data_IF_679484305326
#
_entry.id   IF_679484305326
#
_cell.length_a   1.000
_cell.length_b   1.000
_cell.length_c   1.000
_cell.angle_alpha   90.00
_cell.angle_beta   90.00
_cell.angle_gamma   90.00
#
_symmetry.space_group_name_H-M   'P 1'
#
loop_
_entity.id
_entity.type
_entity.pdbx_description
1 polymer ?
#
# COMPACT_ATOMS: atom_id res chain seq x y z
N UNK A 1 -3.85 0.44 13.63
CA UNK A 1 -3.00 -0.26 12.27
C UNK A 1 -2.23 0.21 12.05
N UNK A 2 -0.80 -0.15 11.61
CA UNK A 2 0.14 0.75 10.74
C UNK A 2 -0.01 0.49 9.31
N UNK A 3 0.23 2.12 8.80
CA UNK A 3 0.22 2.06 7.13
C UNK A 3 1.64 1.08 6.36
N UNK A 4 1.79 0.56 6.97
CA UNK A 4 3.33 -0.49 6.30
C UNK A 4 2.95 -1.70 7.29
N UNK A 5 3.21 -3.08 6.47
CA UNK A 5 3.54 -4.00 7.18
C UNK A 5 5.19 -4.12 6.72
N UNK A 6 5.58 -5.14 7.73
CA UNK A 6 7.29 -5.79 7.35
C UNK A 6 7.60 -7.26 7.12
N UNK A 7 7.70 -7.67 5.87
CA UNK A 7 7.50 -9.07 5.22
C UNK A 7 8.82 -8.94 4.56
N UNK A 8 9.98 -9.64 5.11
CA UNK A 8 10.94 -10.36 4.14
C UNK A 8 12.06 -9.02 4.24
N UNK A 9 12.16 -8.70 5.34
CA UNK A 9 12.89 -7.49 5.31
C UNK A 9 12.15 -5.80 4.77
N UNK A 10 11.24 -6.60 3.78
CA UNK A 10 10.56 -5.06 3.29
C UNK A 10 9.69 -4.32 3.71
N UNK A 11 9.66 -3.25 3.80
CA UNK A 11 8.53 -2.24 4.28
C UNK A 11 7.77 -2.06 3.28
N UNK A 12 6.06 -2.76 3.58
CA UNK A 12 5.48 -2.77 1.91
C UNK A 12 4.20 -1.55 3.09
N UNK A 13 3.60 -0.52 2.16
CA UNK A 13 2.73 0.03 2.66
C UNK A 13 1.41 -0.09 2.33
N UNK A 14 0.45 -0.08 3.33
CA UNK A 14 -0.85 -0.81 3.07
C UNK A 14 -1.80 0.35 2.86
N UNK A 15 -1.39 1.12 2.92
CA UNK A 15 -2.18 2.60 2.85
C UNK A 15 -2.10 3.28 1.67
N UNK A 16 -2.69 3.74 0.83
CA UNK A 16 -2.50 4.81 -0.06
C UNK A 16 -3.86 6.22 0.22
N UNK A 17 -3.31 7.12 -0.42
CA UNK A 17 -5.29 8.31 -0.25
C UNK A 17 -4.57 9.61 -1.36
N UNK A 18 -5.62 9.40 -2.06
CA UNK A 18 -5.74 10.10 -3.33
C UNK A 18 -6.69 11.69 -2.95
N UNK A 19 -5.88 12.63 -3.44
CA UNK A 19 -6.63 14.14 -2.75
C UNK A 19 -7.10 15.17 -4.31
N UNK A 20 -7.61 15.74 -4.88
CA UNK A 20 -7.67 16.30 -5.65
C UNK A 20 -7.18 17.88 -5.31
N UNK A 21 -6.34 18.49 -5.48
CA UNK A 21 -6.24 20.32 -5.71
C UNK A 21 -6.87 20.96 -6.61
N UNK A 22 -8.33 21.79 -5.71
CA UNK A 22 -9.31 23.16 -6.24
C UNK A 22 -9.17 23.50 -5.73
N UNK A 23 -8.59 24.89 -6.37
CA UNK A 23 -8.30 26.25 -5.90
C UNK A 23 -7.05 26.26 -5.11
N UNK A 24 -6.40 25.86 -4.66
CA UNK A 24 -5.52 25.37 -3.62
C UNK A 24 -6.04 24.69 -2.35
N UNK A 25 -7.09 24.32 -2.12
CA UNK A 25 -7.72 23.31 -1.09
C UNK A 25 -7.78 22.01 -1.68
N UNK A 26 -6.99 20.83 -1.04
CA UNK A 26 -6.98 19.65 -0.97
C UNK A 26 -8.67 19.21 -0.29
N UNK A 27 -8.70 18.32 -1.62
CA UNK A 27 -10.15 18.00 -0.99
C UNK A 27 -10.05 16.07 -1.34
N UNK A 28 -9.99 15.51 -0.08
CA UNK A 28 -9.75 14.18 -0.26
C UNK A 28 -10.92 13.19 -2.04
N UNK A 29 -10.41 11.96 -2.16
CA UNK A 29 -11.33 11.21 -3.40
C UNK A 29 -11.46 10.00 -3.27
N UNK A 30 -10.06 9.18 -2.44
CA UNK A 30 -9.53 8.13 -2.67
C UNK A 30 -9.03 7.22 -1.59
N UNK A 31 -9.33 6.28 -0.87
CA UNK A 31 -8.52 5.48 0.04
C UNK A 31 -8.07 4.29 -0.58
N UNK A 32 -7.08 3.96 -0.44
CA UNK A 32 -7.24 2.38 -0.65
C UNK A 32 -6.28 1.80 0.10
N UNK A 33 -6.90 0.33 0.47
CA UNK A 33 -6.49 -0.48 2.14
C UNK A 33 -5.85 -1.52 1.44
N UNK A 34 -4.83 -1.94 1.39
CA UNK A 34 -4.03 -3.29 1.31
C UNK A 34 -4.52 -4.14 2.62
N UNK A 35 -5.54 -5.36 1.81
CA UNK A 35 -5.96 -6.47 2.87
C UNK A 35 -5.09 -7.58 2.83
N UNK A 36 -4.67 -8.10 2.11
CA UNK A 36 -4.14 -9.49 1.82
C UNK A 36 -3.12 -8.78 0.36
N UNK A 37 -1.68 -9.67 0.79
CA UNK A 37 -0.76 -9.98 0.07
C UNK A 37 0.12 -11.25 -0.44
N UNK A 38 0.09 -11.85 -1.68
CA UNK A 38 0.43 -12.80 -1.61
C UNK A 38 1.36 -12.81 -2.68
N UNK A 39 2.73 -13.24 -2.68
CA UNK A 39 3.68 -13.18 -2.99
C UNK A 39 4.14 -14.85 -4.09
N UNK A 40 4.01 -14.42 -5.33
CA UNK A 40 4.88 -16.01 -5.95
C UNK A 40 5.93 -15.91 -5.78
N UNK A 41 6.44 -17.06 -4.41
CA UNK A 41 8.06 -17.22 -4.45
C UNK A 41 8.69 -18.30 -5.65
N UNK A 42 9.50 -17.92 -6.20
CA UNK A 42 10.22 -18.70 -7.34
C UNK A 42 10.60 -19.70 -6.76
N UNK A 43 10.28 -20.98 -7.08
CA UNK A 43 10.28 -22.31 -6.60
C UNK A 43 11.59 -22.53 -7.10
N UNK A 44 12.71 -22.42 -5.57
CA UNK A 44 13.98 -22.93 -5.79
C UNK A 44 13.46 -24.35 -5.99
N UNK A 45 13.99 -25.03 -6.97
CA UNK A 45 14.91 -26.79 -7.52
C UNK A 45 15.70 -27.16 -6.29
N UNK A 46 15.09 -27.39 -5.42
CA UNK A 46 16.65 -27.82 -4.53
C UNK A 46 17.01 -29.40 -5.11
#
# INVERSE_FOLDING_TARGET
MSAYYQMYGLRIPTQASAAWVIGGEEKPYARLTLCEIEYDQPYVYS
#
